data_IF_679601220708
#
_entry.id   IF_679601220708
#
_cell.length_a   1.000
_cell.length_b   1.000
_cell.length_c   1.000
_cell.angle_alpha   90.00
_cell.angle_beta   90.00
_cell.angle_gamma   90.00
#
_symmetry.space_group_name_H-M   'P 1'
#
loop_
_entity.id
_entity.type
_entity.pdbx_description
1 polymer ?
#
# COMPACT_ATOMS: atom_id res chain seq x y z
N UNK A 1 18.88 6.09 -1.12
CA UNK A 1 17.44 5.65 -1.60
C UNK A 1 16.55 6.64 -1.07
N UNK A 2 15.74 7.32 -2.20
CA UNK A 2 14.24 7.73 -1.69
C UNK A 2 13.31 6.33 -2.03
N UNK A 3 12.35 5.64 -0.97
CA UNK A 3 11.73 4.95 -0.55
C UNK A 3 10.06 5.24 -0.78
N UNK A 4 9.21 4.88 -1.43
CA UNK A 4 8.11 5.22 -1.33
C UNK A 4 7.13 3.93 -0.82
N UNK A 5 6.53 4.69 0.49
CA UNK A 5 5.77 3.58 0.71
C UNK A 5 4.65 3.54 0.53
N UNK A 6 3.76 3.04 0.01
CA UNK A 6 1.65 3.11 -0.25
C UNK A 6 0.80 2.44 0.72
N UNK A 7 0.49 2.47 1.45
CA UNK A 7 -0.72 2.05 2.14
C UNK A 7 -2.07 2.66 1.96
N UNK A 8 -3.45 1.86 2.56
CA UNK A 8 -4.14 3.18 2.23
C UNK A 8 -4.03 3.58 3.74
N UNK A 9 -4.44 3.30 5.04
CA UNK A 9 -4.57 4.38 6.02
C UNK A 9 -2.46 4.27 6.71
N UNK A 10 -2.54 5.23 7.37
CA UNK A 10 -1.17 5.52 7.95
C UNK A 10 -1.65 6.35 9.26
N UNK A 11 -0.72 6.56 10.13
CA UNK A 11 -1.06 7.28 11.18
C UNK A 11 -1.47 8.39 11.02
N UNK A 12 -2.66 8.69 12.32
CA UNK A 12 -2.68 8.49 13.49
C UNK A 12 -3.41 6.80 13.45
N UNK A 13 -4.38 6.63 12.32
CA UNK A 13 -5.28 5.19 11.97
C UNK A 13 -3.62 3.81 12.32
N UNK A 14 -5.01 2.84 13.18
CA UNK A 14 -3.54 1.91 13.97
C UNK A 14 -4.65 0.59 13.64
N UNK A 15 -3.72 -0.14 13.09
CA UNK A 15 -3.87 -1.67 12.51
C UNK A 15 -2.45 -2.22 13.13
N UNK A 16 -2.57 -3.52 12.77
CA UNK A 16 -1.51 -4.91 12.28
C UNK A 16 -0.35 -4.10 11.14
N UNK A 17 -1.09 -3.64 10.25
CA UNK A 17 -0.62 -3.17 8.78
C UNK A 17 0.27 -1.71 9.43
N UNK A 18 -0.76 -1.09 9.80
CA UNK A 18 -0.49 0.55 9.96
C UNK A 18 1.25 0.56 10.51
N UNK A 19 0.75 -0.23 12.09
CA UNK A 19 2.58 0.00 12.83
C UNK A 19 3.68 -1.05 12.05
N UNK A 20 3.10 -2.03 11.57
CA UNK A 20 4.50 -2.72 10.78
C UNK A 20 5.05 -1.68 9.38
N UNK A 21 3.93 -0.66 9.30
CA UNK A 21 4.26 0.27 7.55
C UNK A 21 5.48 1.29 8.99
N UNK A 22 5.01 1.88 9.47
CA UNK A 22 5.61 2.65 10.47
C UNK A 22 6.86 2.51 11.00
N UNK A 23 6.92 1.25 11.69
CA UNK A 23 8.55 0.33 12.15
C UNK A 23 9.17 0.59 11.06
N UNK A 24 8.72 0.14 9.94
CA UNK A 24 9.76 -0.41 8.66
C UNK A 24 10.45 1.04 8.24
N UNK A 25 9.43 2.05 7.88
CA UNK A 25 9.86 3.51 7.67
C UNK A 25 10.55 4.14 8.24
N UNK A 26 10.00 3.98 9.88
CA UNK A 26 11.30 4.38 10.39
C UNK A 26 12.61 4.00 10.27
N UNK A 27 12.97 2.53 10.55
CA UNK A 27 13.53 1.92 10.28
C UNK A 27 14.81 2.30 8.97
N UNK A 28 14.16 2.45 7.84
CA UNK A 28 14.76 2.88 7.11
C UNK A 28 15.39 4.15 6.64
N UNK A 29 14.68 4.94 7.84
CA UNK A 29 14.94 6.49 7.74
C UNK A 29 15.95 7.08 8.62
N UNK A 30 15.88 5.73 9.93
CA UNK A 30 17.46 5.84 10.50
C UNK A 30 18.78 5.14 9.91
N UNK A 31 18.16 4.32 8.96
CA UNK A 31 19.61 3.67 7.82
C UNK A 31 19.99 4.79 7.18
N UNK A 32 19.20 5.81 7.35
CA UNK A 32 19.54 7.37 6.07
C UNK A 32 19.08 7.08 4.46
N UNK A 33 17.84 6.73 4.67
CA UNK A 33 17.10 6.62 3.70
C UNK A 33 16.05 7.82 3.53
N UNK A 34 15.52 8.38 2.52
CA UNK A 34 14.55 9.44 2.79
C UNK A 34 13.76 8.83 2.37
N UNK A 35 12.27 8.83 3.41
CA UNK A 35 11.06 8.14 2.86
C UNK A 35 10.10 8.55 2.91
N UNK A 36 9.18 8.92 1.76
CA UNK A 36 7.35 9.10 1.86
C UNK A 36 6.75 7.97 1.87
N UNK A 37 5.67 8.18 2.60
CA UNK A 37 4.75 6.86 2.69
C UNK A 37 3.59 8.69 1.74
N UNK A 38 2.84 7.56 1.21
CA UNK A 38 1.42 8.12 0.52
C UNK A 38 0.52 6.96 1.09
N UNK A 39 -0.76 7.93 1.82
CA UNK A 39 -1.90 7.36 2.17
C UNK A 39 -3.01 8.05 1.85
N UNK A 40 -4.21 7.39 2.55
CA UNK A 40 -5.28 8.16 2.07
C UNK A 40 -5.15 9.43 3.10
N UNK A 41 -6.19 10.60 3.25
CA UNK A 41 -6.53 11.41 4.20
C UNK A 41 -8.21 10.94 4.60
N UNK A 42 -7.57 10.38 5.64
CA UNK A 42 -9.52 9.52 5.46
C UNK A 42 -10.05 10.79 7.19
N UNK A 43 -9.37 11.22 6.94
CA UNK A 43 -10.08 12.13 8.77
C UNK A 43 -9.26 13.46 7.96
N UNK A 44 -10.36 14.36 7.06
CA UNK A 44 -10.08 15.80 6.96
C UNK A 44 -9.27 16.68 7.69
N UNK A 45 -9.15 16.76 9.32
CA UNK A 45 -8.52 17.14 10.24
C UNK A 45 -7.16 17.00 9.68
N UNK A 46 -6.60 15.88 9.18
CA UNK A 46 -5.01 15.85 9.31
C UNK A 46 -4.46 16.33 7.92
N UNK A 47 -3.24 17.00 8.19
CA UNK A 47 -2.49 18.04 7.38
C UNK A 47 -2.19 16.89 5.87
N UNK A 48 -2.35 17.58 5.03
CA UNK A 48 -1.84 16.35 3.49
C UNK A 48 -0.67 16.45 3.35
N UNK A 49 0.17 16.67 4.22
CA UNK A 49 1.61 16.58 3.92
C UNK A 49 1.93 17.53 5.49
N UNK A 50 2.87 16.03 6.33
CA UNK A 50 3.32 16.54 7.25
C UNK A 50 5.51 15.47 7.42
N UNK A 51 5.92 16.03 8.59
CA UNK A 51 7.43 15.18 8.34
C UNK A 51 6.90 14.55 10.57
N UNK A 52 6.90 13.47 10.28
CA UNK A 52 6.62 11.92 11.26
C UNK A 52 7.97 11.29 11.52
N UNK A 53 8.90 11.45 12.61
CA UNK A 53 9.81 10.82 13.18
C UNK A 53 10.90 10.25 12.22
N UNK A 54 11.31 11.63 10.84
CA UNK A 54 12.17 11.32 9.61
C UNK A 54 11.42 10.45 8.56
N UNK A 55 9.86 10.45 8.90
CA UNK A 55 9.43 10.25 7.63
C UNK A 55 8.43 11.02 6.85
N UNK A 56 8.25 11.70 6.05
CA UNK A 56 7.22 12.38 5.10
C UNK A 56 6.21 11.55 5.03
N UNK A 57 5.26 12.23 5.33
CA UNK A 57 4.05 12.11 5.42
C UNK A 57 3.03 12.27 3.97
N UNK A 58 2.25 12.20 3.20
CA UNK A 58 1.59 12.23 1.96
C UNK A 58 0.38 11.62 1.60
N UNK A 59 -1.01 12.64 2.61
CA UNK A 59 -2.51 12.38 2.32
C UNK A 59 -3.23 12.40 1.12
N UNK A 60 -3.26 11.52 0.16
CA UNK A 60 -4.26 12.26 -0.93
C UNK A 60 -5.72 12.29 -0.09
N UNK A 61 -6.49 13.60 -0.40
CA UNK A 61 -7.94 13.81 -0.13
C UNK A 61 -8.88 12.47 -0.68
N UNK A 62 -9.87 12.05 0.39
CA UNK A 62 -10.95 11.15 0.17
C UNK A 62 -11.92 12.10 -0.18
N UNK A 63 -12.81 11.79 -1.45
CA UNK A 63 -14.39 12.06 -1.53
C UNK A 63 -15.27 10.79 -1.13
N UNK A 64 -15.16 9.94 -1.54
CA UNK A 64 -15.56 8.58 -0.72
C UNK A 64 -15.02 7.09 -0.05
N UNK A 65 -15.64 7.06 1.14
CA UNK A 65 -15.18 5.96 1.61
C UNK A 65 -16.21 4.67 1.73
N UNK A 66 -16.00 3.64 1.17
CA UNK A 66 -16.62 2.52 0.79
C UNK A 66 -16.40 1.35 2.08
N UNK A 67 -16.65 1.53 2.85
CA UNK A 67 -16.43 0.10 3.74
C UNK A 67 -15.28 0.76 4.37
N UNK A 68 -13.95 -0.71 4.47
CA UNK A 68 -12.73 -0.08 4.97
C UNK A 68 -11.61 0.44 3.64
N UNK A 69 -12.42 0.53 1.98
CA UNK A 69 -11.53 1.62 0.76
C UNK A 69 -11.94 2.88 0.88
N UNK A 70 -11.17 3.93 0.36
CA UNK A 70 -11.18 4.59 -0.18
C UNK A 70 -11.42 5.03 -1.56
N UNK A 71 -11.89 6.10 -2.28
CA UNK A 71 -11.93 6.78 -3.29
C UNK A 71 -11.37 7.78 -3.16
N UNK A 72 -10.22 8.51 -4.19
CA UNK A 72 -9.66 9.73 -3.77
C UNK A 72 -9.06 10.03 -5.06
N UNK A 73 -10.06 11.06 -6.09
CA UNK A 73 -9.90 11.66 -7.43
C UNK A 73 -8.37 11.79 -7.31
N UNK A 74 -7.84 12.46 -6.79
CA UNK A 74 -6.46 12.55 -6.94
C UNK A 74 -4.86 11.82 -6.31
N UNK A 75 -6.01 10.68 -6.34
CA UNK A 75 -5.11 9.60 -6.28
C UNK A 75 -3.84 9.34 -7.17
N UNK A 76 -4.50 8.96 -8.37
CA UNK A 76 -3.75 8.52 -9.84
C UNK A 76 -2.19 9.32 -10.02
N UNK A 77 -2.88 11.17 -9.98
CA UNK A 77 -1.92 11.89 -9.76
C UNK A 77 -0.37 12.00 -9.34
N UNK A 78 -0.81 11.73 -8.00
CA UNK A 78 0.08 11.70 -6.90
C UNK A 78 0.73 10.61 -6.95
N UNK A 79 0.44 9.73 -6.85
CA UNK A 79 0.65 8.61 -7.53
C UNK A 79 1.94 8.41 -8.38
N UNK A 80 1.34 9.18 -9.66
CA UNK A 80 2.66 9.63 -10.69
C UNK A 80 4.00 10.48 -10.83
N UNK A 81 3.36 10.92 -10.04
CA UNK A 81 4.87 12.11 -9.42
C UNK A 81 5.49 11.42 -8.50
N UNK A 82 4.92 10.81 -7.12
CA UNK A 82 6.15 10.35 -6.16
C UNK A 82 6.52 9.47 -6.85
N UNK A 83 5.78 8.27 -8.21
CA UNK A 83 7.00 6.70 -8.41
C UNK A 83 7.83 7.86 -9.12
N UNK A 84 7.07 8.85 -9.72
CA UNK A 84 8.68 9.11 -10.84
C UNK A 84 9.86 9.73 -9.82
N UNK A 85 9.81 10.21 -8.70
CA UNK A 85 10.35 10.55 -8.07
C UNK A 85 11.18 10.06 -7.03
N UNK A 86 10.92 8.50 -6.79
CA UNK A 86 11.47 7.44 -6.16
C UNK A 86 12.33 6.43 -6.62
N UNK A 87 13.25 6.61 -5.94
CA UNK A 87 14.01 4.86 -6.62
C UNK A 87 13.26 3.33 -6.31
N UNK A 88 12.37 3.37 -5.45
CA UNK A 88 12.23 2.13 -5.14
C UNK A 88 11.12 2.28 -4.40
N UNK A 89 9.81 1.30 -4.93
CA UNK A 89 8.11 1.72 -4.10
C UNK A 89 8.51 0.36 -3.43
N UNK A 90 7.86 0.45 -2.22
CA UNK A 90 6.94 -0.47 -1.41
C UNK A 90 5.81 -0.25 -1.40
N UNK A 91 5.12 -1.42 -1.89
CA UNK A 91 3.02 -1.57 -1.73
C UNK A 91 3.23 -2.88 -0.31
N UNK A 92 1.73 -1.93 0.39
CA UNK A 92 1.24 -2.69 1.41
C UNK A 92 0.33 -3.57 0.98
N UNK A 93 -0.06 -5.00 1.23
CA UNK A 93 -1.63 -5.23 0.23
C UNK A 93 -2.33 -5.80 2.00
N UNK A 94 -3.58 -6.05 2.07
CA UNK A 94 -4.35 -5.17 0.91
C UNK A 94 -4.50 -4.16 0.77
N UNK A 95 -4.53 -3.39 -0.52
CA UNK A 95 -5.17 -2.02 -1.32
C UNK A 95 -5.28 -1.96 -2.10
N UNK A 96 -6.56 -1.27 -2.47
CA UNK A 96 -7.57 -1.16 -3.62
C UNK A 96 -6.62 -0.85 -4.84
N UNK A 97 -5.91 0.26 -4.64
CA UNK A 97 -5.11 1.66 -6.03
C UNK A 97 -3.83 0.38 -5.65
N UNK A 98 -3.37 -0.28 -5.43
CA UNK A 98 -1.66 -1.14 -5.43
C UNK A 98 -1.72 -1.50 -6.78
N UNK A 99 -2.39 -1.46 -8.19
CA UNK A 99 -2.63 -2.41 -9.03
C UNK A 99 -2.03 -1.25 -10.05
N UNK A 100 -2.39 0.14 -9.66
CA UNK A 100 -2.51 1.33 -10.27
C UNK A 100 -0.61 1.56 -10.38
N UNK A 101 -0.64 1.73 -8.81
CA UNK A 101 1.12 1.87 -8.35
C UNK A 101 2.28 0.91 -8.82
N UNK A 102 1.70 -0.01 -8.79
CA UNK A 102 2.49 -1.37 -9.15
C UNK A 102 3.13 -0.81 -10.74
N UNK A 103 1.89 -0.82 -12.03
CA UNK A 103 1.72 -0.62 -13.07
C UNK A 103 2.91 1.02 -13.80
N UNK A 104 2.32 2.21 -12.93
CA UNK A 104 3.35 2.72 -12.80
C UNK A 104 4.77 3.09 -12.50
N UNK A 105 5.48 2.07 -11.47
CA UNK A 105 6.45 1.66 -11.57
C UNK A 105 7.38 0.84 -12.07
N UNK A 106 6.36 -0.15 -12.68
CA UNK A 106 6.83 -0.92 -14.18
C UNK A 106 7.12 0.22 -15.32
N UNK A 107 6.27 0.82 -15.88
CA UNK A 107 6.54 1.85 -16.35
C UNK A 107 7.53 3.01 -16.25
N UNK A 108 7.84 3.60 -15.24
CA UNK A 108 8.96 3.77 -15.05
C UNK A 108 10.60 3.58 -14.44
N UNK A 109 10.53 1.88 -14.67
CA UNK A 109 11.33 1.30 -14.51
C UNK A 109 12.02 1.06 -12.83
N UNK A 110 10.80 1.59 -12.18
CA UNK A 110 11.28 1.77 -10.72
C UNK A 110 11.06 0.13 -9.97
N UNK A 111 11.71 -0.51 -9.36
CA UNK A 111 11.38 -1.73 -8.80
C UNK A 111 10.37 -1.78 -7.77
N UNK A 112 9.32 -2.72 -7.90
CA UNK A 112 8.46 -2.63 -6.69
C UNK A 112 8.28 -3.49 -5.89
N UNK A 113 8.10 -3.52 -4.55
CA UNK A 113 8.44 -4.72 -3.18
C UNK A 113 7.13 -4.41 -2.96
N UNK A 114 6.32 -5.76 -2.89
CA UNK A 114 4.56 -5.94 -2.54
C UNK A 114 4.96 -6.53 -0.99
N UNK A 115 4.72 -6.45 0.16
CA UNK A 115 4.41 -6.56 1.45
C UNK A 115 3.08 -6.65 1.19
N UNK A 116 2.85 -8.47 1.50
CA UNK A 116 1.41 -9.22 1.96
C UNK A 116 1.24 -9.33 3.40
N UNK A 117 0.28 -8.62 4.07
CA UNK A 117 0.15 -7.98 5.40
C UNK A 117 -1.48 -9.88 5.61
N UNK A 118 -2.50 -9.83 5.15
CA UNK A 118 -3.42 -10.41 5.36
C UNK A 118 -4.25 -10.77 4.25
N UNK A 119 -5.01 -12.21 4.43
CA UNK A 119 -5.84 -12.66 3.56
C UNK A 119 -7.48 -12.09 3.93
N UNK A 120 -7.68 -11.23 3.33
CA UNK A 120 -8.96 -10.50 3.64
C UNK A 120 -10.41 -11.60 3.13
N UNK A 121 -10.65 -11.89 4.99
CA UNK A 121 -12.34 -12.46 5.22
C UNK A 121 -13.15 -11.14 4.84
N UNK A 122 -14.18 -11.15 4.31
CA UNK A 122 -15.36 -10.34 4.63
C UNK A 122 -16.83 -11.16 5.16
N UNK A 123 -17.52 -11.05 5.87
CA UNK A 123 -18.48 -11.66 5.96
C UNK A 123 -19.64 -12.12 5.10
N UNK A 124 -20.34 -13.33 4.95
CA UNK A 124 -20.84 -13.24 3.85
C UNK A 124 -22.33 -12.59 3.59
N UNK A 125 -21.85 -12.55 2.20
CA UNK A 125 -23.40 -11.51 1.60
C UNK A 125 -23.13 -11.12 0.50
N UNK A 126 -23.85 -10.59 -0.69
CA UNK A 126 -23.81 -11.04 -1.97
C UNK A 126 -22.96 -9.36 -2.53
N UNK A 127 -22.86 -8.29 -1.64
CA UNK A 127 -21.92 -7.29 -1.67
C UNK A 127 -20.52 -7.45 -1.29
N UNK A 128 -20.32 -8.29 -0.31
CA UNK A 128 -18.94 -8.41 0.20
C UNK A 128 -18.65 -9.96 -0.70
N UNK A 129 -19.33 -10.66 -0.90
CA UNK A 129 -18.93 -11.28 -2.35
C UNK A 129 -18.09 -10.40 -3.58
N UNK A 130 -18.90 -9.84 -3.82
CA UNK A 130 -18.72 -8.42 -4.96
C UNK A 130 -16.97 -7.67 -4.71
N UNK A 131 -16.99 -7.08 -3.52
CA UNK A 131 -15.76 -6.46 -2.63
C UNK A 131 -14.60 -7.86 -2.81
N UNK A 132 -14.73 -8.88 -2.06
CA UNK A 132 -13.84 -9.97 -2.25
C UNK A 132 -13.24 -10.22 -3.65
N UNK A 133 -13.96 -10.40 -4.60
CA UNK A 133 -13.38 -10.50 -6.03
C UNK A 133 -13.20 -9.33 -6.64
N UNK A 134 -13.29 -8.19 -6.13
CA UNK A 134 -12.09 -6.88 -6.63
C UNK A 134 -11.19 -6.97 -6.36
N UNK A 135 -11.09 -6.98 -4.98
CA UNK A 135 -9.68 -7.65 -4.23
C UNK A 135 -8.77 -8.33 -4.17
N UNK A 136 -9.29 -9.72 -5.13
CA UNK A 136 -8.12 -10.41 -5.32
C UNK A 136 -8.20 -10.25 -6.63
N UNK A 137 -8.62 -9.50 -7.23
CA UNK A 137 -8.19 -9.18 -9.02
C UNK A 137 -7.24 -8.33 -8.56
N UNK A 138 -7.58 -7.13 -7.44
CA UNK A 138 -6.75 -6.38 -7.65
C UNK A 138 -5.24 -6.68 -7.20
N UNK A 139 -5.68 -7.48 -5.77
CA UNK A 139 -4.15 -8.21 -5.30
C UNK A 139 -3.55 -8.93 -6.47
N UNK A 140 -3.69 -9.78 -7.08
CA UNK A 140 -3.19 -10.45 -8.20
C UNK A 140 -2.70 -9.67 -9.12
N UNK A 141 -3.47 -8.30 -9.31
CA UNK A 141 -2.51 -7.28 -11.31
C UNK A 141 -1.40 -6.72 -10.14
N UNK A 142 -1.69 -6.08 -8.72
CA UNK A 142 -0.33 -5.84 -8.11
C UNK A 142 0.56 -7.00 -7.76
N UNK A 143 0.29 -8.19 -7.58
CA UNK A 143 1.62 -8.92 -7.67
C UNK A 143 2.35 -9.80 -9.24
N UNK A 144 1.63 -9.70 -9.67
CA UNK A 144 1.91 -9.86 -11.53
C UNK A 144 3.12 -8.76 -11.85
N UNK A 145 2.55 -7.17 -10.86
CA UNK A 145 3.51 -6.11 -11.61
C UNK A 145 4.41 -5.63 -10.91
N UNK A 146 5.11 -6.47 -9.08
CA UNK A 146 5.84 -6.35 -8.26
C UNK A 146 7.24 -7.59 -8.82
N UNK A 147 8.10 -6.96 -8.46
CA UNK A 147 9.48 -7.35 -8.63
C UNK A 147 9.52 -8.49 -7.38
N UNK A 148 9.25 -8.15 -6.83
CA UNK A 148 9.41 -8.94 -5.55
C UNK A 148 7.85 -9.14 -4.66
N UNK A 149 7.44 -9.97 -3.85
CA UNK A 149 6.62 -10.19 -2.74
C UNK A 149 7.42 -10.84 -1.84
N UNK A 150 7.11 -9.67 -0.41
CA UNK A 150 7.44 -10.20 0.94
C UNK A 150 6.35 -10.55 1.62
N UNK A 151 6.55 -11.73 2.44
CA UNK A 151 5.39 -11.34 3.70
C UNK A 151 6.07 -11.83 4.93
N UNK A 152 5.76 -12.07 5.99
CA UNK A 152 6.23 -12.05 7.64
C UNK A 152 6.81 -13.82 7.75
N UNK A 153 6.14 -14.86 7.23
CA UNK A 153 6.28 -16.58 7.49
C UNK A 153 6.66 -17.14 6.28
N UNK A 154 7.53 -18.07 6.15
CA UNK A 154 7.23 -18.83 4.98
C UNK A 154 5.92 -19.87 5.35
N UNK A 155 5.47 -20.50 6.02
CA UNK A 155 3.74 -20.83 6.97
C UNK A 155 2.86 -20.34 6.36
N UNK A 156 2.94 -18.68 6.24
CA UNK A 156 2.11 -17.88 5.16
C UNK A 156 2.22 -17.46 4.19
N UNK A 157 3.41 -17.69 3.86
CA UNK A 157 3.53 -17.54 2.25
C UNK A 157 3.12 -19.22 1.72
N UNK A 158 3.31 -20.44 2.46
CA UNK A 158 2.69 -21.00 1.63
C UNK A 158 1.18 -21.85 2.04
N UNK A 159 0.78 -21.63 3.03
CA UNK A 159 -0.61 -21.59 3.19
C UNK A 159 -1.99 -20.53 2.61
N UNK A 160 -1.63 -19.06 2.59
CA UNK A 160 -2.26 -18.41 1.86
C UNK A 160 -2.75 -18.23 0.49
N UNK A 161 -4.28 -18.00 0.30
CA UNK A 161 -5.00 -18.35 -0.90
C UNK A 161 -4.54 -18.04 -1.40
N UNK A 162 -3.63 -16.59 -1.31
CA UNK A 162 -2.71 -15.48 -2.44
C UNK A 162 -1.62 -15.85 -2.67
N UNK A 163 -0.92 -15.65 -1.38
CA UNK A 163 0.99 -15.98 -1.38
C UNK A 163 1.56 -17.10 -2.08
N UNK A 164 0.29 -18.61 -1.92
CA UNK A 164 0.97 -19.88 -2.48
C UNK A 164 1.12 -20.00 -4.39
N UNK A 165 0.57 -18.89 -5.10
CA UNK A 165 0.77 -18.65 -6.39
C UNK A 165 1.62 -18.77 -6.67
N UNK A 166 2.57 -17.74 -6.06
CA UNK A 166 4.16 -16.89 -6.26
C UNK A 166 4.99 -17.59 -6.04
N UNK A 167 5.36 -18.95 -5.85
CA UNK A 167 6.49 -19.70 -5.63
C UNK A 167 7.50 -19.77 -6.61
#
# INVERSE_FOLDING_TARGET
MKILTVLTYYRPHTSGLTIYAERLARAFARRGHQITVMTAQYDQSLPREEMMDGVRVIRVPVAVRVSKGVIAPTFGLVATKLVWEHDVIQLHLPQFDAPGVAFRARLFGKPAVLTYHCDLRLPPGLFNRFVNLVVKFQNNMAGILADAIVTYTQDYADHSSYLSRYR
#
